data_IF_262997438482
#
_entry.id   IF_262997438482
#
_cell.length_a   1.000
_cell.length_b   1.000
_cell.length_c   1.000
_cell.angle_alpha   90.00
_cell.angle_beta   90.00
_cell.angle_gamma   90.00
#
_symmetry.space_group_name_H-M   'P 1'
#
loop_
_entity.id
_entity.type
_entity.pdbx_description
1 polymer ?
#
# COMPACT_ATOMS: atom_id res chain seq x y z
N UNK A 1 -12.00 42.84 -41.59
CA UNK A 1 -13.01 44.37 -40.60
C UNK A 1 -12.16 43.55 -39.57
N UNK A 2 -11.73 43.75 -38.82
CA UNK A 2 -11.82 45.25 -37.72
C UNK A 2 -12.45 45.47 -36.69
N UNK A 3 -12.12 45.13 -35.78
CA UNK A 3 -12.68 46.10 -34.19
C UNK A 3 -13.06 47.64 -34.17
N UNK A 4 -13.69 48.20 -33.41
CA UNK A 4 -13.51 48.00 -31.70
C UNK A 4 -14.62 48.53 -30.97
N UNK A 5 -14.52 49.10 -30.18
CA UNK A 5 -15.27 50.09 -29.53
C UNK A 5 -16.76 49.65 -28.57
N UNK A 6 -16.76 50.76 -27.54
CA UNK A 6 -16.08 51.19 -25.76
C UNK A 6 -16.70 50.59 -24.65
N UNK A 7 -15.98 50.50 -24.14
CA UNK A 7 -15.14 51.65 -22.84
C UNK A 7 -16.56 52.01 -22.00
N UNK A 8 -16.42 52.10 -20.29
CA UNK A 8 -17.15 52.85 -19.52
C UNK A 8 -16.64 52.11 -18.49
N UNK A 9 -16.11 52.44 -16.89
CA UNK A 9 -15.30 53.76 -16.45
C UNK A 9 -15.30 53.77 -15.10
N UNK A 10 -14.13 54.11 -14.91
CA UNK A 10 -13.47 54.65 -12.94
C UNK A 10 -14.24 53.73 -12.31
N UNK A 11 -12.96 53.32 -11.90
CA UNK A 11 -12.34 52.93 -10.17
C UNK A 11 -12.45 53.85 -9.00
N UNK A 12 -11.43 53.73 -7.79
CA UNK A 12 -11.01 53.11 -7.02
C UNK A 12 -10.73 53.84 -5.99
N UNK A 13 -10.86 52.80 -4.36
CA UNK A 13 -10.17 52.95 -3.41
C UNK A 13 -9.99 51.61 -2.87
N UNK A 14 -8.66 50.92 -2.48
CA UNK A 14 -7.28 51.26 -1.69
C UNK A 14 -7.71 50.79 -0.28
N UNK A 15 -6.63 50.42 0.51
CA UNK A 15 -5.22 50.21 0.87
C UNK A 15 -4.41 49.49 1.67
N UNK A 16 -3.37 48.87 1.30
CA UNK A 16 -2.07 48.61 2.31
C UNK A 16 -2.77 47.41 2.80
N UNK A 17 -1.64 46.60 3.43
CA UNK A 17 -0.35 46.46 3.90
C UNK A 17 0.58 45.51 3.71
N UNK A 18 1.57 45.78 3.37
CA UNK A 18 3.08 44.62 3.39
C UNK A 18 3.53 43.46 4.93
N UNK A 19 3.87 42.71 3.97
CA UNK A 19 4.60 41.76 5.10
C UNK A 19 5.22 40.84 4.42
N UNK A 20 7.30 41.06 4.45
CA UNK A 20 7.92 39.96 3.69
C UNK A 20 8.47 39.81 4.66
N UNK A 21 9.73 38.52 3.74
CA UNK A 21 11.15 37.93 4.03
C UNK A 21 10.86 36.59 5.28
N UNK A 22 11.07 35.45 4.41
CA UNK A 22 12.29 34.82 4.60
C UNK A 22 12.65 33.99 5.58
N UNK A 23 12.75 32.42 4.58
CA UNK A 23 14.25 31.59 5.21
C UNK A 23 14.04 31.10 7.11
N UNK A 24 13.73 30.01 7.07
CA UNK A 24 14.70 29.16 7.71
C UNK A 24 15.01 27.34 7.69
N UNK A 25 16.01 27.13 7.56
CA UNK A 25 16.30 25.90 7.18
C UNK A 25 15.99 25.01 8.56
N UNK A 26 15.38 24.08 9.33
CA UNK A 26 15.93 22.85 9.98
C UNK A 26 15.61 22.02 9.49
N UNK A 27 15.86 20.99 9.73
CA UNK A 27 16.07 19.42 9.21
C UNK A 27 15.56 18.60 10.20
N UNK A 28 14.61 17.95 10.93
CA UNK A 28 14.64 16.93 11.76
C UNK A 28 13.37 16.20 11.14
N UNK A 29 13.09 14.73 10.99
CA UNK A 29 13.81 13.70 11.65
C UNK A 29 13.01 12.98 12.29
N UNK A 30 12.48 12.05 11.41
CA UNK A 30 11.95 10.64 12.18
C UNK A 30 10.45 10.80 12.33
N UNK A 31 9.29 10.61 11.93
CA UNK A 31 8.51 9.85 12.32
C UNK A 31 7.66 8.20 11.53
N UNK A 32 8.18 7.48 11.57
CA UNK A 32 7.95 6.33 11.14
C UNK A 32 7.84 6.10 11.97
N UNK A 33 6.15 5.53 12.06
CA UNK A 33 5.62 4.90 12.77
C UNK A 33 3.75 4.59 12.59
N UNK A 34 3.73 4.49 11.13
CA UNK A 34 2.07 3.97 11.08
C UNK A 34 1.78 2.25 11.42
N UNK A 35 1.96 2.07 13.32
CA UNK A 35 1.34 1.21 13.67
C UNK A 35 0.63 0.45 13.34
N UNK A 36 0.39 -0.06 12.11
CA UNK A 36 -1.33 -0.94 11.86
C UNK A 36 -1.13 -2.29 12.71
N UNK A 37 -1.33 -2.13 14.02
CA UNK A 37 -1.84 -2.94 15.08
C UNK A 37 -3.35 -3.00 15.04
N UNK A 38 -3.78 -3.57 13.99
CA UNK A 38 -5.07 -3.73 13.30
C UNK A 38 -5.30 -5.28 14.42
N UNK A 39 -6.64 -4.82 15.06
CA UNK A 39 -7.17 -6.49 15.75
C UNK A 39 -7.56 -7.36 14.93
N UNK A 40 -6.73 -7.90 14.26
CA UNK A 40 -7.62 -8.96 12.98
C UNK A 40 -7.98 -9.96 13.55
N UNK A 41 -8.49 -10.01 15.26
CA UNK A 41 -9.30 -11.19 15.66
C UNK A 41 -10.90 -10.70 15.02
N UNK A 42 -11.47 -9.55 14.39
CA UNK A 42 -12.62 -9.43 13.68
C UNK A 42 -12.54 -10.35 12.35
N UNK A 43 -11.36 -10.38 11.84
CA UNK A 43 -11.13 -10.76 10.20
C UNK A 43 -11.62 -12.41 10.41
N UNK A 44 -12.47 -13.45 9.78
CA UNK A 44 -12.35 -14.77 9.60
C UNK A 44 -10.92 -15.68 8.96
N UNK A 45 -10.82 -15.94 9.91
CA UNK A 45 -9.33 -16.75 9.61
C UNK A 45 -8.76 -17.00 8.16
N UNK A 46 -9.81 -17.80 7.46
CA UNK A 46 -9.70 -17.92 5.82
C UNK A 46 -9.55 -16.81 5.35
N UNK A 47 -9.89 -15.40 5.97
CA UNK A 47 -9.61 -14.28 5.10
C UNK A 47 -8.54 -13.94 5.50
N UNK A 48 -7.48 -14.05 6.94
CA UNK A 48 -6.49 -13.39 7.55
C UNK A 48 -5.17 -13.27 6.52
N UNK A 49 -4.94 -14.22 5.70
CA UNK A 49 -3.51 -14.22 4.62
C UNK A 49 -4.25 -13.31 3.68
N UNK A 50 -5.23 -13.26 2.96
CA UNK A 50 -5.64 -12.22 2.63
C UNK A 50 -5.31 -10.53 2.61
N UNK A 51 -5.74 -10.15 3.86
CA UNK A 51 -4.71 -9.35 4.33
C UNK A 51 -3.62 -9.34 5.19
N UNK A 52 -3.09 -9.60 4.94
CA UNK A 52 -1.71 -10.05 5.54
C UNK A 52 -0.77 -10.05 4.13
N UNK A 53 -1.64 -10.44 2.98
CA UNK A 53 -0.53 -10.34 1.78
C UNK A 53 -0.57 -8.62 1.31
N UNK A 54 -2.23 -8.04 1.48
CA UNK A 54 -2.55 -7.09 1.18
C UNK A 54 -1.51 -5.78 2.33
N UNK A 55 -1.04 -6.33 3.32
CA UNK A 55 -0.15 -5.24 4.05
C UNK A 55 1.20 -5.28 4.24
N UNK A 56 1.88 -6.25 3.55
CA UNK A 56 3.08 -6.53 3.00
C UNK A 56 3.69 -5.52 2.07
N UNK A 57 4.81 -5.05 2.54
CA UNK A 57 5.22 -4.19 1.65
C UNK A 57 6.37 -4.70 0.35
N UNK A 58 6.13 -3.86 -0.68
CA UNK A 58 6.66 -3.80 -1.93
C UNK A 58 8.37 -2.86 -1.22
N UNK A 59 9.59 -3.70 -1.92
CA UNK A 59 10.87 -2.91 -1.59
C UNK A 59 10.88 -0.86 -2.46
N UNK A 60 11.10 -0.31 -1.90
CA UNK A 60 10.25 0.84 -2.17
C UNK A 60 11.67 1.60 -3.34
N UNK A 61 13.12 1.04 -3.06
CA UNK A 61 14.05 1.22 -3.80
C UNK A 61 15.02 -0.03 -3.76
N UNK A 62 15.50 -0.05 -4.76
CA UNK A 62 16.81 -1.11 -4.63
C UNK A 62 18.37 -1.11 -3.55
N UNK A 63 17.49 -0.87 -2.59
CA UNK A 63 18.79 -0.57 -1.43
C UNK A 63 18.39 -1.78 -0.61
N UNK A 64 19.61 -2.62 -0.35
CA UNK A 64 19.08 -3.50 0.21
C UNK A 64 18.77 -3.72 1.82
N UNK A 65 18.53 -2.71 2.61
CA UNK A 65 17.49 -1.80 4.03
C UNK A 65 16.21 -2.19 3.08
N UNK A 66 15.76 -1.17 2.25
CA UNK A 66 14.16 -1.37 1.81
C UNK A 66 13.68 -2.81 1.29
N UNK A 67 14.87 -4.04 0.93
CA UNK A 67 14.62 -5.29 0.30
C UNK A 67 14.53 -6.06 1.69
N UNK A 68 15.51 -5.86 3.09
CA UNK A 68 15.50 -5.89 4.26
C UNK A 68 13.58 -5.89 4.83
N UNK A 69 13.50 -4.64 4.78
CA UNK A 69 12.19 -4.22 5.49
C UNK A 69 11.18 -4.98 4.72
N UNK A 70 11.08 -4.99 3.27
CA UNK A 70 9.88 -6.15 2.38
C UNK A 70 10.51 -6.99 3.20
N UNK A 71 11.34 -8.11 3.25
CA UNK A 71 11.32 -9.57 3.15
C UNK A 71 10.78 -9.87 4.86
N UNK A 72 10.95 -8.66 5.82
CA UNK A 72 10.18 -9.37 7.18
C UNK A 72 9.03 -8.78 7.59
N UNK A 73 8.25 -7.82 6.32
CA UNK A 73 6.49 -7.83 6.07
C UNK A 73 6.19 -8.67 5.88
N UNK A 74 6.98 -10.22 5.31
CA UNK A 74 6.21 -11.10 4.76
C UNK A 74 6.42 -12.17 5.88
N UNK A 75 6.92 -12.15 7.17
CA UNK A 75 7.00 -12.96 8.37
C UNK A 75 5.32 -13.26 8.55
N UNK A 76 4.48 -12.44 8.92
CA UNK A 76 3.53 -12.87 9.16
C UNK A 76 2.56 -13.68 8.45
N UNK A 77 2.87 -13.76 6.89
CA UNK A 77 2.46 -14.31 6.01
C UNK A 77 3.24 -15.69 6.20
N UNK A 78 4.54 -16.02 6.23
CA UNK A 78 5.07 -17.18 6.45
C UNK A 78 4.81 -17.83 7.56
N UNK A 79 4.47 -17.05 8.79
CA UNK A 79 4.03 -17.83 9.92
C UNK A 79 2.31 -18.18 9.77
N UNK A 80 1.88 -17.40 9.33
CA UNK A 80 0.01 -18.10 9.31
C UNK A 80 0.05 -19.21 8.30
N UNK A 81 1.30 -19.67 7.34
CA UNK A 81 1.10 -20.12 6.60
C UNK A 81 1.73 -21.56 7.10
N UNK A 82 2.40 -21.31 8.15
CA UNK A 82 3.32 -22.46 9.05
C UNK A 82 2.34 -22.97 10.18
N UNK A 83 1.55 -22.22 10.65
CA UNK A 83 0.46 -22.41 11.74
C UNK A 83 -0.47 -23.31 11.50
N UNK A 84 -1.30 -23.21 9.76
CA UNK A 84 -2.01 -24.01 9.36
C UNK A 84 -1.61 -25.05 8.36
N UNK A 85 -2.58 -25.51 7.91
CA UNK A 85 -2.63 -26.95 6.93
C UNK A 85 -2.52 -26.99 5.49
N UNK A 86 -2.46 -27.81 4.35
CA UNK A 86 -2.18 -27.29 3.25
C UNK A 86 -3.72 -27.17 2.56
N UNK A 87 -4.61 -27.45 3.29
CA UNK A 87 -6.16 -27.29 2.75
C UNK A 87 -6.77 -26.24 3.08
N UNK A 88 -6.14 -25.57 4.40
CA UNK A 88 -6.48 -24.46 4.88
C UNK A 88 -6.01 -22.87 4.18
N UNK A 89 -4.56 -23.24 3.95
CA UNK A 89 -4.24 -22.04 3.04
C UNK A 89 -4.34 -22.28 1.52
N UNK A 90 -4.74 -23.13 1.05
CA UNK A 90 -5.60 -23.61 -0.48
C UNK A 90 -6.51 -22.62 -0.15
N UNK A 91 -7.73 -23.28 0.67
CA UNK A 91 -9.08 -22.34 0.93
C UNK A 91 -8.92 -20.66 0.79
N UNK A 92 -7.97 -20.78 2.18
CA UNK A 92 -7.34 -18.81 2.21
C UNK A 92 -7.11 -18.22 0.88
N UNK A 93 -6.23 -19.04 0.10
CA UNK A 93 -5.73 -18.61 -1.12
C UNK A 93 -6.44 -18.12 -2.15
N UNK A 94 -7.77 -19.45 -2.30
CA UNK A 94 -8.63 -18.81 -3.21
C UNK A 94 -9.76 -18.06 -2.67
N UNK A 95 -9.71 -17.40 -1.62
CA UNK A 95 -11.14 -16.74 -0.63
C UNK A 95 -10.57 -15.13 -1.68
N UNK A 96 -11.56 -14.87 -2.08
CA UNK A 96 -11.48 -13.15 -2.36
C UNK A 96 -11.68 -11.95 -1.09
N UNK A 97 -10.91 -10.96 -0.50
CA UNK A 97 -11.41 -10.02 0.00
C UNK A 97 -12.37 -8.96 -0.23
N UNK A 98 -12.86 -7.93 0.46
CA UNK A 98 -13.31 -6.78 0.03
C UNK A 98 -13.33 -6.55 -1.44
N UNK A 99 -12.07 -6.29 -2.00
CA UNK A 99 -11.46 -5.75 -3.23
C UNK A 99 -12.26 -6.57 -3.99
N UNK A 100 -12.48 -8.00 -4.11
CA UNK A 100 -12.64 -8.94 -4.68
C UNK A 100 -11.32 -9.67 -5.19
N UNK A 101 -10.26 -9.28 -4.65
CA UNK A 101 -8.84 -9.85 -4.87
C UNK A 101 -8.68 -11.03 -4.27
N UNK A 102 -8.04 -12.08 -4.70
CA UNK A 102 -7.45 -13.02 -3.96
C UNK A 102 -5.43 -12.93 -3.25
N UNK A 103 -5.41 -13.63 -1.82
CA UNK A 103 -3.84 -12.94 -1.84
C UNK A 103 -2.80 -13.11 -2.27
N UNK A 104 -3.00 -13.97 -3.79
CA UNK A 104 -2.39 -14.25 -4.49
C UNK A 104 -2.04 -12.94 -5.31
N UNK A 105 -3.33 -11.69 -5.67
CA UNK A 105 -3.28 -10.94 -6.43
C UNK A 105 -2.15 -9.99 -5.66
N UNK A 106 -2.90 -9.73 -4.49
CA UNK A 106 -1.90 -9.43 -3.44
C UNK A 106 -0.17 -9.16 -3.01
N UNK A 107 0.05 -10.45 -3.32
CA UNK A 107 1.45 -11.02 -3.50
C UNK A 107 2.00 -10.91 -4.84
N UNK A 108 1.68 -11.06 -5.86
CA UNK A 108 2.51 -10.11 -7.19
C UNK A 108 2.36 -9.45 -7.11
N UNK A 109 1.88 -8.04 -6.37
CA UNK A 109 2.05 -6.62 -6.55
C UNK A 109 2.88 -6.41 -5.87
N UNK A 110 2.87 -6.96 -4.62
CA UNK A 110 3.55 -6.13 -3.51
C UNK A 110 5.08 -6.93 -3.49
N UNK A 111 5.35 -7.69 -4.97
CA UNK A 111 7.13 -8.46 -4.69
C UNK A 111 7.30 -9.46 -3.91
N UNK A 112 6.68 -10.61 -3.60
CA UNK A 112 6.44 -11.71 -2.57
C UNK A 112 7.87 -11.86 -2.82
N UNK A 113 8.51 -12.73 -1.40
CA UNK A 113 9.46 -13.79 -1.68
C UNK A 113 9.56 -14.89 -2.17
N UNK A 114 10.49 -15.19 -2.35
CA UNK A 114 10.61 -16.67 -3.53
C UNK A 114 9.67 -17.63 -2.93
N UNK A 115 9.75 -17.89 -1.45
CA UNK A 115 9.67 -18.76 -0.61
C UNK A 115 7.76 -18.67 -0.99
N UNK A 116 7.51 -17.97 -0.18
CA UNK A 116 6.13 -17.55 -0.33
C UNK A 116 4.91 -17.42 -1.55
N UNK A 117 5.63 -17.16 -2.66
CA UNK A 117 4.98 -17.62 -3.77
C UNK A 117 5.13 -18.81 -4.66
N UNK A 118 6.20 -19.43 -4.19
CA UNK A 118 6.54 -20.73 -4.51
C UNK A 118 5.11 -22.04 -3.66
N UNK A 119 5.45 -21.53 -2.19
CA UNK A 119 3.80 -22.19 -1.30
C UNK A 119 2.61 -21.45 -2.05
N UNK A 120 2.11 -20.49 -2.65
CA UNK A 120 1.00 -20.15 -3.51
C UNK A 120 0.66 -21.08 -4.59
N UNK A 121 1.87 -21.03 -5.76
CA UNK A 121 2.04 -21.83 -6.49
C UNK A 121 1.59 -23.37 -6.58
N UNK A 122 2.20 -23.90 -5.47
CA UNK A 122 2.20 -25.68 -5.01
C UNK A 122 1.32 -26.27 -4.65
N UNK A 123 0.00 -25.31 -3.67
CA UNK A 123 -1.18 -25.28 -3.34
C UNK A 123 -2.60 -24.51 -3.80
N UNK A 124 -2.15 -23.57 -4.98
CA UNK A 124 -3.34 -23.19 -5.46
C UNK A 124 -3.31 -23.00 -6.51
N UNK A 125 -2.75 -23.73 -7.47
CA UNK A 125 -2.61 -23.89 -9.03
C UNK A 125 -3.83 -23.65 -9.73
N UNK A 126 -5.09 -23.44 -8.97
CA UNK A 126 -6.37 -23.36 -9.43
C UNK A 126 -6.27 -21.96 -9.32
N UNK A 127 -5.88 -21.33 -8.53
CA UNK A 127 -6.15 -20.36 -8.54
C UNK A 127 -5.53 -19.14 -9.45
N UNK A 128 -4.64 -19.62 -10.63
CA UNK A 128 -3.94 -18.95 -11.78
C UNK A 128 -4.51 -19.46 -13.14
N UNK A 129 -5.56 -20.15 -13.46
CA UNK A 129 -6.24 -20.55 -14.30
C UNK A 129 -7.65 -19.81 -14.63
N UNK A 130 -7.39 -18.81 -15.72
CA UNK A 130 -8.03 -17.89 -15.65
C UNK A 130 -9.01 -18.62 -17.34
#
# INVERSE_FOLDING_TARGET
GSQPFEDFGQQPIGHHHDGASASMFEGHGSEGQTFFSGDYSAVPDMLQLNHLCANALAPRTSSEEDRAEADESWEPVREWMRSHNAEEVRQAGEQRGESAMTPLHFACRNQPPLDVINVFLSIAVETVQW
#
